data_IF_450935015156
#
_entry.id   IF_450935015156
#
_cell.length_a   1.000
_cell.length_b   1.000
_cell.length_c   1.000
_cell.angle_alpha   90.00
_cell.angle_beta   90.00
_cell.angle_gamma   90.00
#
_symmetry.space_group_name_H-M   'P 1'
#
loop_
_entity.id
_entity.type
_entity.pdbx_description
1 polymer ?
#
# COMPACT_ATOMS: atom_id res chain seq x y z
N UNK A 1 5.52 -21.59 78.04
CA UNK A 1 5.10 -22.85 77.10
C UNK A 1 5.82 -23.12 76.80
N UNK A 2 7.18 -23.75 77.57
CA UNK A 2 8.02 -24.67 76.96
C UNK A 2 8.58 -25.68 78.28
N UNK A 3 8.06 -25.50 79.20
CA UNK A 3 8.58 -26.39 80.44
C UNK A 3 7.45 -27.70 80.26
N UNK A 4 6.11 -27.97 79.72
CA UNK A 4 5.36 -28.69 79.79
C UNK A 4 5.88 -29.94 78.43
N UNK A 5 6.26 -29.45 77.45
CA UNK A 5 6.67 -29.86 76.16
C UNK A 5 8.09 -31.13 76.21
N UNK A 6 8.57 -30.30 77.09
CA UNK A 6 9.92 -30.73 77.05
C UNK A 6 10.40 -31.76 78.31
N UNK A 7 9.39 -31.75 79.46
CA UNK A 7 8.87 -32.74 80.67
C UNK A 7 8.02 -34.24 80.19
N UNK A 8 7.43 -33.85 78.84
CA UNK A 8 7.03 -35.18 78.24
C UNK A 8 7.80 -35.86 77.49
N UNK A 9 8.77 -34.93 76.64
CA UNK A 9 9.59 -35.50 75.83
C UNK A 9 10.95 -36.37 76.80
N UNK A 10 10.98 -36.01 77.99
CA UNK A 10 12.05 -36.37 78.33
C UNK A 10 12.12 -37.96 79.25
N UNK A 11 10.65 -38.39 78.69
CA UNK A 11 10.07 -39.44 79.93
C UNK A 11 9.80 -40.37 78.47
N UNK A 12 10.08 -40.26 76.97
CA UNK A 12 9.60 -41.32 76.09
C UNK A 12 10.63 -42.24 75.88
N UNK A 13 10.85 -43.62 76.16
CA UNK A 13 11.39 -44.83 75.82
C UNK A 13 12.44 -43.99 74.36
N UNK A 14 13.75 -44.51 74.30
CA UNK A 14 14.48 -43.96 73.13
C UNK A 14 13.96 -45.02 71.85
N UNK A 15 13.09 -45.32 71.76
CA UNK A 15 12.72 -46.53 70.82
C UNK A 15 11.54 -45.47 69.86
N UNK A 16 10.82 -44.57 70.50
CA UNK A 16 9.72 -43.85 70.46
C UNK A 16 10.60 -42.93 69.37
N UNK A 17 11.72 -42.17 70.01
CA UNK A 17 12.35 -41.37 69.02
C UNK A 17 12.96 -41.69 67.54
N UNK A 18 13.42 -43.22 67.76
CA UNK A 18 13.19 -43.70 66.46
C UNK A 18 12.90 -44.25 65.22
N UNK A 19 11.42 -44.29 65.96
CA UNK A 19 10.16 -44.06 65.26
C UNK A 19 9.60 -42.93 64.82
N UNK A 20 9.37 -41.87 65.49
CA UNK A 20 8.86 -40.59 65.01
C UNK A 20 10.36 -39.96 63.69
N UNK A 21 11.27 -40.34 64.06
CA UNK A 21 12.06 -39.53 63.05
C UNK A 21 12.02 -40.43 62.10
N UNK A 22 11.78 -41.75 62.03
CA UNK A 22 11.67 -42.61 60.83
C UNK A 22 10.47 -42.34 59.76
N UNK A 23 9.34 -41.58 60.53
CA UNK A 23 8.29 -41.15 59.87
C UNK A 23 8.74 -40.05 59.67
N UNK A 24 9.26 -39.18 59.98
CA UNK A 24 9.12 -37.56 59.55
C UNK A 24 10.03 -37.70 58.35
N UNK A 25 10.52 -38.94 58.06
CA UNK A 25 12.20 -39.27 57.10
C UNK A 25 11.08 -39.50 55.65
N UNK A 26 10.45 -40.18 56.09
CA UNK A 26 9.42 -40.91 55.08
C UNK A 26 8.57 -39.78 54.68
N UNK A 27 7.94 -38.97 55.43
CA UNK A 27 7.30 -37.97 55.24
C UNK A 27 7.69 -36.78 54.10
N UNK A 28 8.87 -36.62 54.36
CA UNK A 28 9.77 -35.45 53.94
C UNK A 28 10.26 -36.37 52.80
N UNK A 29 10.42 -37.64 52.17
CA UNK A 29 10.60 -38.04 50.83
C UNK A 29 9.45 -38.09 50.26
N UNK A 30 8.55 -38.90 50.63
CA UNK A 30 7.04 -38.67 49.84
C UNK A 30 6.48 -37.03 49.51
N UNK A 31 6.83 -36.16 50.06
CA UNK A 31 6.43 -34.77 50.08
C UNK A 31 7.67 -34.10 49.06
N UNK A 32 8.85 -34.61 48.69
CA UNK A 32 9.31 -34.16 47.75
C UNK A 32 9.29 -34.73 46.50
N UNK A 33 8.87 -36.52 46.23
CA UNK A 33 8.46 -37.08 45.22
C UNK A 33 7.01 -36.41 44.63
N UNK A 34 6.42 -35.83 45.63
CA UNK A 34 5.24 -35.10 45.22
C UNK A 34 5.27 -33.82 44.39
N UNK A 35 6.08 -33.54 45.04
CA UNK A 35 6.54 -31.88 44.08
C UNK A 35 7.31 -32.10 42.61
N UNK A 36 8.00 -33.44 42.75
CA UNK A 36 8.96 -33.33 41.79
C UNK A 36 7.86 -33.53 40.74
N UNK A 37 6.51 -34.78 40.79
CA UNK A 37 6.01 -35.18 40.36
C UNK A 37 4.86 -33.52 39.60
N UNK A 38 4.65 -33.26 40.46
CA UNK A 38 4.13 -32.05 40.27
C UNK A 38 4.63 -30.85 39.11
N UNK A 39 5.27 -30.51 39.20
CA UNK A 39 6.41 -29.66 38.98
C UNK A 39 7.03 -29.84 37.51
N UNK A 40 7.29 -31.56 36.86
CA UNK A 40 6.83 -31.66 35.77
C UNK A 40 5.76 -31.75 35.05
N UNK A 41 4.59 -32.02 35.52
CA UNK A 41 3.65 -32.28 34.74
C UNK A 41 3.05 -30.33 34.88
N UNK A 42 3.61 -29.69 35.27
CA UNK A 42 3.71 -28.11 35.21
C UNK A 42 4.13 -27.69 34.18
N UNK A 43 5.55 -28.00 34.10
CA UNK A 43 6.21 -27.54 32.97
C UNK A 43 6.18 -28.39 31.29
N UNK A 44 5.07 -29.42 31.22
CA UNK A 44 3.98 -30.02 30.34
C UNK A 44 3.36 -28.93 29.70
N UNK A 45 2.89 -28.71 31.08
CA UNK A 45 1.50 -27.52 30.27
C UNK A 45 1.96 -26.12 29.70
N UNK A 46 2.74 -25.67 30.48
CA UNK A 46 3.23 -24.76 30.24
C UNK A 46 3.92 -24.66 29.10
N UNK A 47 4.58 -25.74 28.58
CA UNK A 47 5.16 -25.83 27.04
C UNK A 47 4.08 -26.07 25.88
N UNK A 48 3.11 -27.02 26.40
CA UNK A 48 2.13 -26.37 25.73
C UNK A 48 1.00 -25.37 25.31
N UNK A 49 0.90 -24.62 26.36
CA UNK A 49 0.42 -23.52 26.13
C UNK A 49 1.01 -22.25 25.59
N UNK A 50 2.39 -22.35 25.94
CA UNK A 50 3.46 -21.60 24.84
C UNK A 50 3.41 -21.54 23.71
N UNK A 51 3.30 -23.26 23.40
CA UNK A 51 3.45 -23.18 21.95
C UNK A 51 1.84 -23.13 21.46
N UNK A 52 0.94 -23.03 22.40
CA UNK A 52 -0.47 -22.72 21.63
C UNK A 52 -0.18 -21.40 21.48
N UNK A 53 -0.03 -20.85 22.25
CA UNK A 53 -0.17 -18.93 21.86
C UNK A 53 0.71 -18.63 20.61
N UNK A 54 2.13 -19.28 20.62
CA UNK A 54 3.11 -19.18 19.46
C UNK A 54 2.59 -19.92 18.00
N UNK A 55 1.67 -20.60 18.51
CA UNK A 55 0.57 -21.09 16.87
C UNK A 55 -0.64 -20.35 16.66
N UNK A 56 -0.68 -19.69 17.45
CA UNK A 56 -2.13 -19.00 17.43
C UNK A 56 -1.36 -17.43 16.97
N UNK A 57 -0.48 -17.04 17.17
CA UNK A 57 0.69 -15.66 17.07
C UNK A 57 1.15 -15.70 15.32
N UNK A 58 1.66 -16.84 15.16
CA UNK A 58 1.88 -17.36 13.46
C UNK A 58 0.62 -17.55 12.68
N UNK A 59 -0.87 -18.04 13.38
CA UNK A 59 -1.80 -18.25 12.35
C UNK A 59 -2.01 -16.80 12.06
N UNK A 60 -2.34 -15.83 13.52
CA UNK A 60 -2.79 -14.60 12.82
C UNK A 60 -1.97 -13.75 12.07
N UNK A 61 -0.59 -14.40 11.72
CA UNK A 61 0.84 -13.66 11.06
C UNK A 61 0.10 -13.75 9.33
N UNK A 62 0.35 -15.52 9.27
CA UNK A 62 -0.16 -16.27 8.54
C UNK A 62 -1.45 -15.75 7.75
N UNK A 63 -2.37 -15.56 8.61
CA UNK A 63 -3.90 -15.17 7.95
C UNK A 63 -3.52 -13.33 7.68
N UNK A 64 -3.09 -12.63 7.68
CA UNK A 64 -2.43 -11.38 7.97
C UNK A 64 -1.99 -10.92 6.20
N UNK A 65 -0.66 -11.82 6.13
CA UNK A 65 0.03 -11.62 4.94
C UNK A 65 -0.73 -12.63 3.99
N UNK A 66 -1.83 -13.26 3.98
CA UNK A 66 -2.48 -13.79 3.00
C UNK A 66 -3.56 -12.74 2.66
N UNK A 67 -4.09 -12.28 3.96
CA UNK A 67 -5.33 -10.83 2.80
C UNK A 67 -4.20 -9.87 2.24
N UNK A 68 -3.31 -9.79 2.26
CA UNK A 68 -2.55 -8.46 2.14
C UNK A 68 -2.01 -9.33 0.64
N UNK A 69 -2.13 -10.45 0.59
CA UNK A 69 -1.41 -11.02 -1.25
C UNK A 69 -2.99 -11.37 -1.63
N UNK A 70 -4.03 -11.16 -1.24
CA UNK A 70 -5.33 -11.66 -1.82
C UNK A 70 -5.52 -10.20 -2.52
N UNK A 71 -5.31 -8.89 -1.71
CA UNK A 71 -5.74 -7.65 -1.87
C UNK A 71 -4.98 -7.21 -2.88
N UNK A 72 -3.40 -7.73 -3.03
CA UNK A 72 -2.41 -7.07 -4.12
C UNK A 72 -2.95 -8.02 -5.54
N UNK A 73 -3.61 -9.47 -5.23
CA UNK A 73 -3.23 -9.70 -6.27
C UNK A 73 -5.09 -9.63 -6.50
N UNK A 74 -6.13 -9.32 -5.80
CA UNK A 74 -7.32 -8.48 -6.51
C UNK A 74 -7.21 -6.97 -7.34
N UNK A 75 -6.23 -6.95 -6.76
CA UNK A 75 -5.59 -5.12 -7.55
C UNK A 75 -5.48 -5.54 -9.07
N UNK A 76 -3.97 -6.42 -8.93
CA UNK A 76 -3.49 -6.78 -10.22
C UNK A 76 -4.27 -7.21 -11.47
N UNK A 77 -5.72 -8.17 -10.91
CA UNK A 77 -6.08 -8.93 -11.95
C UNK A 77 -7.30 -7.43 -12.28
N UNK A 78 -7.82 -7.05 -11.13
CA UNK A 78 -8.51 -5.03 -12.17
C UNK A 78 -7.64 -4.71 -12.88
N UNK A 79 -6.09 -4.47 -12.41
CA UNK A 79 -5.55 -3.58 -13.57
C UNK A 79 -5.21 -4.22 -14.72
N UNK A 80 -5.21 -5.71 -15.11
CA UNK A 80 -4.82 -6.15 -15.97
C UNK A 80 -6.39 -6.54 -17.09
N UNK A 81 -7.74 -6.58 -16.10
CA UNK A 81 -8.49 -6.53 -17.46
C UNK A 81 -8.70 -5.17 -17.33
N UNK A 82 -8.61 -3.94 -16.95
CA UNK A 82 -8.68 -2.62 -17.28
C UNK A 82 -7.62 -1.99 -18.34
N UNK A 83 -6.72 -2.72 -18.67
CA UNK A 83 -5.37 -2.94 -19.32
C UNK A 83 -5.92 -3.44 -20.79
N UNK A 84 -6.45 -4.89 -20.86
CA UNK A 84 -7.14 -5.27 -21.57
C UNK A 84 -8.17 -4.32 -22.74
N UNK A 85 -9.04 -3.78 -22.08
CA UNK A 85 -10.16 -3.00 -22.32
C UNK A 85 -9.49 -1.57 -22.58
N UNK A 86 -8.68 -0.83 -22.31
CA UNK A 86 -7.40 0.31 -22.70
C UNK A 86 -6.97 -0.58 -24.38
N UNK A 87 -6.64 -1.26 -24.36
CA UNK A 87 -5.77 -1.80 -25.36
C UNK A 87 -6.78 -1.58 -26.40
N UNK A 88 -7.89 -2.43 -26.32
CA UNK A 88 -9.25 -2.43 -27.14
C UNK A 88 -9.50 -1.21 -27.61
N UNK A 89 -9.53 -0.07 -26.91
CA UNK A 89 -10.20 0.75 -27.08
C UNK A 89 -8.94 1.68 -27.88
N UNK A 90 -7.56 1.24 -27.20
CA UNK A 90 -6.75 2.38 -28.57
C UNK A 90 -6.85 1.88 -29.56
N UNK A 91 -7.09 0.58 -29.87
CA UNK A 91 -7.18 -0.19 -31.15
C UNK A 91 -8.08 0.24 -31.98
N UNK A 92 -9.23 0.57 -31.27
CA UNK A 92 -10.58 0.73 -32.25
C UNK A 92 -10.59 2.44 -32.74
N UNK A 93 -10.15 3.07 -31.50
CA UNK A 93 -10.04 4.31 -31.54
C UNK A 93 -9.23 4.59 -32.94
N UNK A 94 -7.49 3.60 -33.21
CA UNK A 94 -7.24 3.46 -34.33
C UNK A 94 -7.34 3.36 -35.58
N UNK A 95 -8.46 2.51 -35.48
CA UNK A 95 -8.66 1.49 -36.94
C UNK A 95 -10.64 2.48 -37.17
N UNK A 96 -11.22 3.03 -36.53
CA UNK A 96 -12.36 3.71 -36.80
C UNK A 96 -12.62 4.91 -36.97
N UNK A 97 -10.95 5.71 -37.61
CA UNK A 97 -11.11 6.93 -37.58
C UNK A 97 -11.70 7.04 -39.04
N UNK A 98 -12.83 7.39 -38.67
CA UNK A 98 -13.50 8.36 -40.08
C UNK A 98 -13.75 9.86 -40.11
N UNK A 99 -13.34 10.38 -38.74
CA UNK A 99 -13.10 12.19 -38.89
C UNK A 99 -12.20 12.24 -37.72
N UNK A 100 -11.47 13.72 -37.76
CA UNK A 100 -10.10 13.93 -36.72
C UNK A 100 -10.94 14.88 -35.68
N UNK A 101 -11.69 15.41 -35.83
CA UNK A 101 -12.35 16.27 -34.56
C UNK A 101 -12.74 14.75 -33.40
N UNK A 102 -14.12 14.02 -34.12
CA UNK A 102 -14.76 12.57 -33.41
C UNK A 102 -13.09 11.80 -32.85
N UNK A 103 -12.55 11.69 -33.45
CA UNK A 103 -11.26 11.19 -32.70
C UNK A 103 -10.12 11.53 -31.55
N UNK A 104 -10.03 12.53 -31.53
CA UNK A 104 -9.06 13.76 -31.02
C UNK A 104 -10.32 13.60 -29.32
N UNK A 105 -11.53 13.73 -29.26
CA UNK A 105 -12.59 13.56 -28.45
C UNK A 105 -12.24 12.05 -27.63
N UNK A 106 -12.27 11.17 -28.60
CA UNK A 106 -12.09 9.67 -28.29
C UNK A 106 -10.48 9.50 -27.61
N UNK A 107 -9.82 10.27 -27.40
CA UNK A 107 -8.52 9.54 -27.47
C UNK A 107 -8.46 10.93 -25.52
N UNK A 108 -8.88 11.78 -25.73
CA UNK A 108 -9.56 12.53 -24.18
C UNK A 108 -10.20 11.77 -23.50
N UNK A 109 -11.17 11.11 -24.19
CA UNK A 109 -12.27 10.34 -23.23
C UNK A 109 -11.70 9.01 -22.70
N UNK A 110 -10.71 8.62 -23.42
CA UNK A 110 -9.77 7.39 -22.96
C UNK A 110 -9.01 7.72 -21.88
N UNK A 111 -8.00 8.57 -22.02
CA UNK A 111 -7.19 9.67 -20.70
C UNK A 111 -8.25 9.74 -19.71
N UNK A 112 -9.20 10.38 -19.80
CA UNK A 112 -10.04 10.85 -18.40
C UNK A 112 -10.79 8.80 -17.76
N UNK A 113 -11.07 8.02 -18.69
CA UNK A 113 -11.28 7.12 -18.07
C UNK A 113 -9.78 5.91 -17.79
N UNK A 114 -8.97 5.93 -18.28
CA UNK A 114 -7.76 5.66 -17.16
C UNK A 114 -7.53 6.23 -15.83
N UNK A 115 -7.53 7.49 -16.06
CA UNK A 115 -6.62 7.99 -14.75
C UNK A 115 -8.21 7.95 -14.23
N UNK A 116 -9.11 7.54 -14.10
CA UNK A 116 -10.34 7.55 -13.64
C UNK A 116 -10.42 5.91 -12.91
N UNK A 117 -10.25 4.78 -13.74
CA UNK A 117 -9.80 3.47 -13.53
C UNK A 117 -8.75 3.55 -12.26
N UNK A 118 -7.44 4.23 -12.39
CA UNK A 118 -6.46 4.21 -11.96
C UNK A 118 -6.81 4.74 -10.05
N UNK A 119 -7.67 6.05 -10.51
CA UNK A 119 -8.28 5.73 -9.15
C UNK A 119 -8.78 5.09 -8.10
N UNK A 120 -9.61 3.57 -8.89
CA UNK A 120 -10.14 3.38 -8.07
C UNK A 120 -9.58 1.91 -8.33
N UNK A 121 -8.89 1.29 -8.77
CA UNK A 121 -8.09 0.22 -9.03
C UNK A 121 -6.84 -0.10 -7.80
N UNK A 122 -6.29 0.96 -7.48
CA UNK A 122 -5.50 1.22 -6.77
C UNK A 122 -6.14 1.68 -5.17
N UNK A 123 -5.94 0.91 -4.28
CA UNK A 123 -6.20 0.93 -2.71
C UNK A 123 -5.49 0.47 -1.64
N UNK A 124 -5.31 1.37 -0.71
CA UNK A 124 -4.38 0.94 0.45
C UNK A 124 -5.65 0.67 1.65
N UNK A 125 -7.01 0.99 1.72
CA UNK A 125 -7.83 0.75 2.50
C UNK A 125 -9.17 0.27 1.39
N UNK A 126 -10.07 -0.44 2.09
CA UNK A 126 -11.35 -0.83 1.60
C UNK A 126 -12.21 0.57 1.87
N UNK A 127 -12.73 1.64 0.79
CA UNK A 127 -13.35 2.79 0.24
C UNK A 127 -12.41 3.52 0.06
N UNK A 128 -11.15 3.82 0.44
CA UNK A 128 -9.87 4.88 -0.49
C UNK A 128 -9.92 5.15 -1.66
N UNK A 129 -9.75 6.26 -2.19
CA UNK A 129 -9.93 6.61 -3.38
C UNK A 129 -8.51 7.69 -3.72
N UNK A 130 -7.72 7.21 -4.19
CA UNK A 130 -6.50 8.18 -4.73
C UNK A 130 -6.85 9.30 -5.52
N UNK A 131 -6.42 10.47 -5.47
CA UNK A 131 -6.32 11.71 -6.10
C UNK A 131 -5.37 11.19 -7.40
N UNK A 132 -6.20 11.03 -8.48
CA UNK A 132 -4.89 10.99 -10.22
C UNK A 132 -5.34 12.36 -11.07
N UNK A 133 -3.95 12.86 -11.18
CA UNK A 133 -4.63 14.02 -12.25
C UNK A 133 -3.18 13.89 -13.37
N UNK A 134 -3.74 14.35 -14.53
CA UNK A 134 -2.79 14.24 -15.15
C UNK A 134 -2.38 15.65 -15.76
N UNK A 135 -0.87 16.75 -15.97
CA UNK A 135 -0.69 17.45 -16.44
C UNK A 135 -0.08 17.23 -17.31
N UNK A 136 0.00 18.46 -18.24
CA UNK A 136 0.43 18.84 -19.67
C UNK A 136 1.53 19.88 -19.26
N UNK A 137 2.41 19.70 -20.11
CA UNK A 137 3.28 20.83 -20.12
C UNK A 137 3.21 22.19 -21.24
N UNK A 138 2.54 23.08 -21.21
CA UNK A 138 2.65 24.27 -21.82
C UNK A 138 3.12 25.45 -21.08
N UNK A 139 3.95 25.95 -22.02
CA UNK A 139 5.00 27.38 -21.63
C UNK A 139 5.57 27.00 -20.44
N UNK A 140 6.37 26.16 -20.13
CA UNK A 140 7.15 26.23 -18.86
C UNK A 140 6.38 26.22 -18.04
N UNK A 141 5.17 25.72 -17.57
CA UNK A 141 4.34 25.39 -16.75
C UNK A 141 3.92 24.24 -16.75
N UNK A 142 3.05 23.12 -15.99
CA UNK A 142 2.31 22.26 -15.98
C UNK A 142 0.77 22.14 -15.92
N UNK A 143 0.06 22.48 -16.77
CA UNK A 143 -1.30 22.88 -16.85
C UNK A 143 -2.11 21.40 -16.63
N UNK A 144 -3.06 21.68 -15.75
CA UNK A 144 -3.95 20.78 -15.40
C UNK A 144 -5.14 20.42 -16.99
N UNK A 145 -4.73 18.78 -17.53
CA UNK A 145 -5.80 18.04 -18.30
C UNK A 145 -6.86 17.48 -18.01
N UNK A 146 -6.64 16.20 -17.47
CA UNK A 146 -7.66 15.51 -16.72
C UNK A 146 -7.61 14.66 -15.39
N UNK A 147 -7.95 14.89 -14.32
CA UNK A 147 -8.02 14.03 -13.22
C UNK A 147 -9.35 12.96 -12.80
N UNK A 148 -8.89 12.42 -12.14
CA UNK A 148 -10.32 11.63 -11.21
C UNK A 148 -11.03 11.81 -10.56
N UNK A 149 -12.15 10.94 -10.36
CA UNK A 149 -13.47 11.62 -8.94
C UNK A 149 -13.20 12.29 -8.09
N UNK A 150 -11.99 11.99 -7.99
CA UNK A 150 -11.65 12.35 -6.35
C UNK A 150 -10.86 13.46 -6.46
N UNK A 151 -10.21 14.21 -7.53
CA UNK A 151 -9.74 15.26 -7.61
C UNK A 151 -10.66 16.25 -7.61
N UNK A 152 -10.91 16.62 -7.07
CA UNK A 152 -11.74 18.51 -6.83
C UNK A 152 -10.80 19.34 -7.57
N UNK A 153 -11.22 19.53 -8.80
CA UNK A 153 -10.36 20.49 -9.23
C UNK A 153 -10.98 21.81 -9.36
N UNK A 154 -12.49 22.00 -8.62
CA UNK A 154 -12.51 23.66 -8.30
C UNK A 154 -11.65 24.72 -7.52
N UNK A 155 -10.99 23.93 -6.54
CA UNK A 155 -10.03 24.57 -5.42
C UNK A 155 -8.30 24.84 -5.91
N UNK A 156 -8.40 23.59 -6.35
CA UNK A 156 -6.52 23.96 -6.63
C UNK A 156 -6.12 24.37 -7.93
N UNK A 157 -4.74 25.02 -7.76
CA UNK A 157 -4.56 26.04 -8.95
C UNK A 157 -4.22 25.06 -10.04
N UNK A 158 -4.99 25.29 -11.36
CA UNK A 158 -4.87 24.47 -12.29
C UNK A 158 -3.56 24.59 -13.34
N UNK A 159 -2.71 25.14 -12.65
CA UNK A 159 -1.22 25.09 -13.34
C UNK A 159 -0.12 25.50 -12.10
N UNK A 160 0.58 24.26 -12.19
CA UNK A 160 1.78 23.86 -11.43
C UNK A 160 3.08 24.27 -12.28
N UNK A 161 3.80 24.68 -11.36
CA UNK A 161 5.32 25.40 -11.32
C UNK A 161 6.26 24.18 -11.59
N UNK A 162 6.89 24.40 -12.94
CA UNK A 162 7.62 23.43 -13.38
C UNK A 162 8.84 22.93 -12.03
N UNK A 163 9.38 24.51 -12.03
CA UNK A 163 10.54 24.72 -11.15
C UNK A 163 10.25 24.13 -9.44
N UNK A 164 9.50 24.24 -9.03
CA UNK A 164 8.92 24.44 -7.31
C UNK A 164 8.36 23.25 -6.99
N UNK A 165 8.06 22.90 -7.68
CA UNK A 165 6.83 21.64 -7.68
C UNK A 165 6.93 19.81 -8.00
N UNK A 166 6.93 19.00 -7.17
CA UNK A 166 7.36 17.75 -7.34
C UNK A 166 7.18 16.87 -8.89
N UNK A 167 5.97 17.10 -9.29
CA UNK A 167 5.64 17.24 -10.51
C UNK A 167 6.66 17.18 -11.36
N UNK A 168 6.61 19.10 -11.20
CA UNK A 168 7.94 19.67 -11.75
C UNK A 168 9.23 18.96 -12.35
N UNK A 169 9.76 18.64 -10.91
CA UNK A 169 10.46 17.50 -10.65
C UNK A 169 10.60 16.53 -11.37
N UNK A 170 9.68 16.01 -11.13
CA UNK A 170 9.20 15.05 -11.84
C UNK A 170 9.72 14.76 -13.87
N UNK A 171 8.85 15.88 -14.26
CA UNK A 171 9.00 16.20 -15.78
C UNK A 171 10.64 16.63 -16.08
N UNK A 172 10.67 17.36 -15.49
CA UNK A 172 12.48 18.29 -15.70
C UNK A 172 13.36 16.78 -15.85
N UNK A 173 13.46 15.78 -15.01
CA UNK A 173 14.31 14.85 -14.62
C UNK A 173 13.93 13.54 -15.73
N UNK A 174 12.84 13.70 -15.92
CA UNK A 174 12.18 12.12 -16.55
C UNK A 174 11.98 10.93 -16.07
N UNK A 175 12.07 11.31 -14.32
CA UNK A 175 12.30 10.28 -13.60
C UNK A 175 10.86 10.10 -12.39
N UNK A 176 10.55 9.19 -12.49
CA UNK A 176 9.58 8.88 -11.24
C UNK A 176 10.32 9.31 -9.66
N UNK A 177 9.15 10.22 -9.64
CA UNK A 177 9.16 10.51 -7.90
C UNK A 177 8.46 9.90 -7.05
N UNK A 178 8.84 9.48 -6.69
CA UNK A 178 8.44 8.57 -5.50
C UNK A 178 8.87 9.78 -3.72
N UNK A 179 7.37 10.17 -3.26
CA UNK A 179 7.89 11.14 -2.08
C UNK A 179 7.09 10.18 -1.44
N UNK A 180 7.42 9.63 -0.35
CA UNK A 180 6.84 9.17 0.70
C UNK A 180 6.24 9.52 1.90
N UNK A 181 6.49 11.00 2.14
CA UNK A 181 6.27 12.31 3.32
C UNK A 181 6.64 13.55 2.43
N UNK A 182 5.67 14.24 1.81
CA UNK A 182 5.32 15.18 0.88
C UNK A 182 5.91 16.42 1.95
N UNK A 183 5.82 16.59 3.11
CA UNK A 183 6.45 17.53 4.76
C UNK A 183 7.68 17.79 4.76
N UNK A 184 8.10 16.73 3.90
CA UNK A 184 9.70 16.24 4.03
C UNK A 184 10.76 16.63 2.90
N UNK A 185 10.10 16.84 1.72
CA UNK A 185 10.45 17.57 0.44
C UNK A 185 10.66 19.08 0.29
N UNK A 186 11.63 19.19 -0.42
CA UNK A 186 11.75 20.39 -0.48
C UNK A 186 11.15 21.32 -1.82
N UNK A 187 10.52 20.88 -2.27
CA UNK A 187 9.61 21.08 -3.48
C UNK A 187 8.38 20.28 -2.77
N UNK A 188 8.02 20.25 -1.89
CA UNK A 188 6.42 19.77 -1.34
C UNK A 188 6.16 21.13 -0.54
N UNK A 189 6.57 22.46 -0.38
CA UNK A 189 5.64 23.69 0.01
C UNK A 189 5.10 24.51 -1.07
N UNK A 190 4.08 24.90 -0.25
CA UNK A 190 3.21 25.03 0.79
C UNK A 190 2.27 24.29 0.81
N UNK A 191 2.53 23.24 1.35
CA UNK A 191 1.61 21.60 1.68
C UNK A 191 0.44 22.37 2.27
N UNK A 192 -0.31 22.80 1.85
CA UNK A 192 -1.89 23.22 2.51
C UNK A 192 -3.02 21.72 3.23
N UNK A 193 -1.91 20.83 2.86
CA UNK A 193 -2.28 19.56 3.88
C UNK A 193 -3.28 18.49 3.32
N UNK A 194 -3.53 18.58 1.89
CA UNK A 194 -4.58 17.56 1.07
C UNK A 194 -4.22 16.31 1.00
N UNK A 195 -2.40 15.58 0.96
CA UNK A 195 -2.31 14.60 0.96
C UNK A 195 -0.78 14.53 1.66
N UNK A 196 -0.46 13.09 1.82
CA UNK A 196 0.68 12.94 2.58
C UNK A 196 1.98 12.24 2.17
N UNK A 197 1.64 11.31 0.79
CA UNK A 197 2.99 10.92 0.34
C UNK A 197 1.91 11.33 -1.45
N UNK A 198 3.26 11.74 -2.15
CA UNK A 198 2.47 11.88 -3.65
C UNK A 198 3.94 10.96 -4.41
N UNK A 199 3.01 10.39 -5.55
CA UNK A 199 4.22 9.40 -7.01
C UNK A 199 3.66 10.31 -8.16
N UNK A 200 4.89 10.70 -8.89
CA UNK A 200 4.64 11.35 -9.83
C UNK A 200 5.14 10.27 -10.65
N UNK A 201 4.66 9.93 -12.39
CA UNK A 201 5.05 9.54 -13.28
C UNK A 201 5.29 10.57 -14.05
N UNK A 202 6.02 10.81 -15.03
CA UNK A 202 6.16 11.51 -16.49
C UNK A 202 5.93 10.55 -17.82
N UNK A 203 5.56 11.07 -18.41
CA UNK A 203 4.64 10.93 -19.06
C UNK A 203 5.20 11.52 -20.72
N UNK A 204 6.55 10.98 -21.07
CA UNK A 204 7.55 11.05 -21.59
C UNK A 204 7.80 12.69 -22.22
N UNK A 205 7.76 13.35 -23.28
CA UNK A 205 7.85 14.75 -23.48
C UNK A 205 6.10 15.78 -23.04
N UNK A 206 5.11 14.97 -23.03
CA UNK A 206 3.79 15.19 -22.73
C UNK A 206 3.68 16.36 -21.60
N UNK A 207 4.06 15.38 -20.34
CA UNK A 207 3.67 15.89 -18.35
C UNK A 207 3.85 14.66 -18.11
N UNK A 208 3.18 14.93 -17.02
CA UNK A 208 3.20 14.43 -15.71
C UNK A 208 1.78 13.15 -14.80
N UNK A 209 1.69 12.43 -15.20
CA UNK A 209 0.59 12.01 -14.10
C UNK A 209 1.03 11.85 -12.61
N UNK A 210 0.25 12.42 -11.71
CA UNK A 210 0.16 12.59 -10.12
C UNK A 210 -0.78 11.84 -9.97
N UNK A 211 -0.14 10.70 -8.74
CA UNK A 211 -1.50 10.17 -7.81
C UNK A 211 -0.43 10.25 -6.26
N UNK A 212 -2.00 10.95 -5.27
CA UNK A 212 -1.45 11.25 -4.29
C UNK A 212 -2.31 10.86 -3.09
N UNK A 213 -1.52 10.16 -2.16
CA UNK A 213 -2.45 9.63 -0.99
C UNK A 213 -1.88 9.95 0.53
N UNK A 214 -2.58 9.76 1.30
CA UNK A 214 -2.62 10.31 2.57
C UNK A 214 -1.68 9.44 3.38
N UNK A 215 -0.90 8.21 2.68
CA UNK A 215 -0.41 7.78 3.29
C UNK A 215 0.99 7.53 2.28
N UNK A 216 2.44 6.65 3.01
CA UNK A 216 2.96 6.02 1.87
C UNK A 216 2.81 4.82 1.14
N UNK A 217 3.27 5.16 0.07
CA UNK A 217 2.93 4.15 -0.96
C UNK A 217 3.83 2.40 -1.17
N UNK A 218 3.02 1.53 -0.94
CA UNK A 218 3.70 0.57 -1.47
C UNK A 218 4.11 0.21 -2.77
N UNK A 219 5.49 -0.35 -2.99
CA UNK A 219 5.76 -1.10 -3.75
C UNK A 219 4.92 -1.44 -5.09
N UNK A 220 4.43 -2.28 -4.57
CA UNK A 220 3.33 -2.59 -6.09
C UNK A 220 2.95 -2.19 -6.39
N UNK A 221 2.54 -1.17 -5.52
CA UNK A 221 1.31 -0.20 -6.29
C UNK A 221 2.08 0.66 -7.16
N UNK A 222 2.89 1.25 -7.13
CA UNK A 222 3.87 1.57 -8.19
C UNK A 222 3.79 1.06 -9.65
N UNK A 223 3.68 -0.28 -9.79
CA UNK A 223 3.58 -0.75 -10.99
C UNK A 223 2.51 -0.85 -11.34
N UNK A 224 1.31 -0.63 -11.13
CA UNK A 224 0.15 -0.67 -11.36
C UNK A 224 0.19 1.15 -12.04
N UNK A 225 0.52 1.99 -11.37
CA UNK A 225 0.69 3.26 -11.79
C UNK A 225 1.53 3.48 -12.80
N UNK A 226 2.50 2.83 -12.79
CA UNK A 226 3.44 2.78 -14.15
C UNK A 226 2.71 2.39 -15.85
N UNK A 227 1.73 0.72 -15.32
CA UNK A 227 1.11 0.43 -16.90
C UNK A 227 0.18 1.56 -17.45
N UNK A 228 -0.57 1.83 -15.99
CA UNK A 228 -1.44 3.47 -16.28
C UNK A 228 -1.34 4.39 -16.96
N UNK A 229 0.43 4.92 -16.07
CA UNK A 229 0.87 6.30 -17.02
C UNK A 229 0.89 5.76 -18.51
N UNK A 230 2.00 4.44 -19.12
CA UNK A 230 1.58 3.80 -20.01
C UNK A 230 0.55 4.11 -21.41
N UNK A 231 -0.33 3.89 -20.73
CA UNK A 231 -1.79 4.12 -21.76
C UNK A 231 -2.05 5.18 -21.99
N UNK A 232 -2.11 6.29 -20.90
CA UNK A 232 -1.97 7.45 -21.05
C UNK A 232 -1.03 8.62 -22.10
N UNK A 233 0.28 8.11 -21.85
CA UNK A 233 1.02 8.44 -22.53
C UNK A 233 1.62 8.22 -23.90
N UNK A 234 0.44 6.61 -24.14
CA UNK A 234 0.23 5.84 -25.94
C UNK A 234 -0.81 7.21 -26.08
N UNK A 235 -2.32 7.42 -25.27
CA UNK A 235 -3.12 7.90 -25.84
C UNK A 235 -2.46 9.55 -25.95
N UNK A 236 -1.86 10.06 -25.92
CA UNK A 236 -1.30 11.40 -25.72
C UNK A 236 -0.12 11.19 -27.39
N UNK A 237 0.61 10.00 -27.55
CA UNK A 237 0.75 10.08 -28.67
C UNK A 237 0.36 10.10 -29.84
N UNK A 238 -0.88 9.04 -29.79
CA UNK A 238 -1.60 9.03 -30.92
C UNK A 238 -2.23 10.24 -31.20
N UNK A 239 -3.02 10.60 -30.06
CA UNK A 239 -3.38 12.32 -30.10
C UNK A 239 -2.43 13.05 -30.65
N UNK A 240 -1.04 13.12 -30.30
CA UNK A 240 -0.13 14.07 -31.18
C UNK A 240 -0.33 14.31 -32.44
N UNK A 241 -0.20 12.72 -32.83
CA UNK A 241 -0.19 12.52 -34.40
C UNK A 241 -0.99 12.85 -35.04
N UNK A 242 -2.34 13.03 -34.55
CA UNK A 242 -3.26 13.34 -35.13
C UNK A 242 -3.73 14.91 -35.46
N UNK A 243 -3.09 15.34 -34.65
CA UNK A 243 -3.19 16.85 -34.67
C UNK A 243 -2.31 17.25 -35.70
N UNK A 244 -0.94 16.87 -35.70
CA UNK A 244 0.00 17.07 -36.96
C UNK A 244 -0.51 16.85 -37.63
N UNK A 245 -1.23 15.70 -37.79
CA UNK A 245 -1.38 14.78 -39.49
C UNK A 245 -2.48 16.08 -40.17
N UNK A 246 -3.68 16.23 -39.17
CA UNK A 246 -4.91 17.27 -39.24
C UNK A 246 -4.61 18.86 -40.03
N UNK A 247 -3.75 19.12 -39.30
CA UNK A 247 -2.98 20.33 -39.44
C UNK A 247 -1.83 20.68 -41.14
N UNK A 248 -1.49 19.54 -41.34
CA UNK A 248 -0.35 19.20 -42.90
C UNK A 248 -2.09 19.02 -43.89
N UNK A 249 -3.32 18.54 -43.67
CA UNK A 249 -4.08 18.49 -44.54
C UNK A 249 -4.64 19.77 -44.54
N UNK A 250 -5.37 20.40 -44.05
CA UNK A 250 -6.01 22.38 -44.08
C UNK A 250 -4.61 22.89 -44.67
N UNK A 251 -3.41 22.84 -44.37
CA UNK A 251 -2.94 24.13 -45.15
C UNK A 251 -2.60 23.53 -46.97
N UNK A 252 -2.47 22.57 -46.85
CA UNK A 252 -2.03 22.10 -48.41
C UNK A 252 -3.82 22.51 -49.42
N UNK A 253 -5.08 22.37 -48.39
CA UNK A 253 -6.05 22.91 -49.15
C UNK A 253 -6.40 24.01 -49.34
N UNK A 254 -5.46 24.98 -48.13
CA UNK A 254 -5.42 26.54 -48.59
C UNK A 254 -4.71 27.00 -49.80
N UNK A 255 -3.71 26.16 -50.17
CA UNK A 255 -3.05 26.53 -51.00
C UNK A 255 -3.02 26.42 -52.22
N UNK A 256 -4.40 25.67 -53.13
CA UNK A 256 -4.53 25.38 -54.04
C UNK A 256 -5.83 26.54 -54.47
#
# INVERSE_FOLDING_TARGET
MKTTLDAFLSQQPNWVFFITGLIIIIGVITIFILIGRAAIKYTEKIDKELGFQKIQQDLHETKYQAAIHQDISLQTINALSNAERFLEQLQHARIDSVQVEDNLETYENLMIRVVNALSSDIKFHPGEQHRCAVWIEESDQLVYFTGSNSFDGRHEARVLSLNETIPGRCFRKKETQLVQDVSTDVDGSPHNGSYGAILCIPLSEWGVLTVDAHRSFKEEVTHICHLYARFVDLAFFEYSQMLDDGYFDQHFREGE
#
